data_IF_285365488796
#
_entry.id   IF_285365488796
#
_cell.length_a   1.000
_cell.length_b   1.000
_cell.length_c   1.000
_cell.angle_alpha   90.00
_cell.angle_beta   90.00
_cell.angle_gamma   90.00
#
_symmetry.space_group_name_H-M   'P 1'
#
loop_
_entity.id
_entity.type
_entity.pdbx_description
1 polymer ?
#
# COMPACT_ATOMS: atom_id res chain seq x y z
N UNK A 1 -33.17 6.72 -0.42
CA UNK A 1 -31.86 6.91 -0.46
C UNK A 1 -30.68 5.55 0.20
N UNK A 2 -29.92 5.73 -1.35
CA UNK A 2 -29.30 4.79 -1.90
C UNK A 2 -27.98 5.06 -0.73
N UNK A 3 -27.63 4.35 0.63
CA UNK A 3 -26.24 4.52 1.10
C UNK A 3 -24.99 3.83 -0.13
N UNK A 4 -24.32 4.77 0.01
CA UNK A 4 -23.04 4.69 -1.09
C UNK A 4 -22.26 4.15 -0.16
N UNK A 5 -21.81 2.71 -0.40
CA UNK A 5 -21.11 1.25 -0.24
C UNK A 5 -20.71 1.52 -1.26
N UNK A 6 -19.29 2.43 -0.33
CA UNK A 6 -18.21 2.02 -2.07
C UNK A 6 -17.63 0.92 -1.72
N UNK A 7 -17.96 0.20 -2.94
CA UNK A 7 -17.86 -0.96 -3.29
C UNK A 7 -16.39 -1.17 -3.46
N UNK A 8 -15.54 -1.73 -2.19
CA UNK A 8 -14.54 -2.00 -2.10
C UNK A 8 -13.83 -3.09 -3.27
N UNK A 9 -14.57 -3.45 -4.69
CA UNK A 9 -14.54 -4.47 -4.83
C UNK A 9 -14.17 -3.83 -6.69
N UNK A 10 -14.89 -2.59 -6.45
CA UNK A 10 -14.30 -1.60 -7.75
C UNK A 10 -12.46 -1.01 -8.04
N UNK A 11 -12.24 -1.23 -6.54
CA UNK A 11 -10.82 -0.97 -6.50
C UNK A 11 -9.58 -2.44 -7.21
N UNK A 12 -10.64 -3.47 -7.44
CA UNK A 12 -9.82 -5.11 -7.38
C UNK A 12 -8.67 -5.10 -9.06
N UNK A 13 -8.99 -3.46 -9.61
CA UNK A 13 -7.12 -3.11 -10.53
C UNK A 13 -7.16 -1.62 -10.64
N UNK A 14 -7.36 -0.64 -9.65
CA UNK A 14 -6.29 0.39 -10.15
C UNK A 14 -5.55 0.29 -10.62
N UNK A 15 -5.51 0.81 -11.36
CA UNK A 15 -4.01 0.92 -12.82
C UNK A 15 -3.18 1.88 -11.78
N UNK A 16 -1.98 0.43 -11.53
CA UNK A 16 -0.96 1.23 -10.42
C UNK A 16 -0.19 2.55 -10.78
N UNK A 17 -0.29 3.46 -10.18
CA UNK A 17 0.48 4.78 -9.89
C UNK A 17 1.97 4.78 -10.32
N UNK A 18 2.59 5.62 -11.58
CA UNK A 18 3.72 5.56 -11.72
C UNK A 18 4.75 5.31 -10.28
N UNK A 19 4.78 5.92 -9.21
CA UNK A 19 5.41 5.45 -8.10
C UNK A 19 5.22 4.08 -7.48
N UNK A 20 4.58 3.48 -8.15
CA UNK A 20 4.16 1.97 -7.51
C UNK A 20 4.68 1.28 -8.54
N UNK A 21 4.92 1.68 -9.98
CA UNK A 21 5.48 1.02 -10.71
C UNK A 21 6.85 1.17 -10.59
N UNK A 22 7.40 1.92 -10.52
CA UNK A 22 8.88 2.66 -10.46
C UNK A 22 9.52 1.69 -9.26
N UNK A 23 8.72 1.51 -8.02
CA UNK A 23 9.27 0.94 -6.63
C UNK A 23 9.07 -0.65 -6.71
N UNK A 24 8.24 -1.04 -7.66
CA UNK A 24 8.26 -2.31 -8.29
C UNK A 24 9.21 -2.89 -8.91
N UNK A 25 9.35 -2.07 -10.23
CA UNK A 25 10.93 -2.56 -11.04
C UNK A 25 12.09 -2.17 -10.24
N UNK A 26 12.28 -1.51 -9.45
CA UNK A 26 13.66 -1.52 -8.52
C UNK A 26 13.44 -3.20 -7.46
N UNK A 27 11.73 -3.42 -6.96
CA UNK A 27 12.11 -4.70 -6.42
C UNK A 27 12.69 -5.73 -7.00
N UNK A 28 12.20 -5.93 -8.52
CA UNK A 28 12.46 -7.37 -9.23
C UNK A 28 13.91 -6.70 -9.33
N UNK A 29 14.65 -5.76 -9.97
CA UNK A 29 16.20 -5.36 -10.25
C UNK A 29 16.84 -5.86 -8.70
N UNK A 30 16.65 -6.19 -7.60
CA UNK A 30 16.97 -6.11 -6.70
C UNK A 30 16.65 -7.63 -5.79
N UNK A 31 15.98 -8.55 -6.69
CA UNK A 31 15.10 -9.97 -6.71
C UNK A 31 14.58 -10.47 -5.60
N UNK A 32 13.72 -9.21 -5.12
CA UNK A 32 12.63 -8.91 -3.63
C UNK A 32 11.47 -9.40 -3.91
N UNK A 33 10.93 -10.63 -3.44
CA UNK A 33 9.92 -11.68 -3.13
C UNK A 33 8.44 -10.79 -2.86
N UNK A 34 8.00 -10.52 -3.68
CA UNK A 34 6.32 -9.55 -3.12
C UNK A 34 5.27 -10.01 -4.22
N UNK A 35 4.34 -9.43 -3.64
CA UNK A 35 2.70 -9.56 -4.43
C UNK A 35 2.43 -8.27 -4.32
N UNK A 36 2.07 -7.78 -5.75
CA UNK A 36 1.18 -6.52 -5.69
C UNK A 36 -0.74 -6.77 -5.85
N UNK A 37 -1.49 -6.29 -5.48
CA UNK A 37 -2.64 -6.21 -5.36
C UNK A 37 -3.10 -7.36 -4.68
N UNK A 38 -2.65 -7.37 -3.61
CA UNK A 38 -3.14 -8.46 -2.49
C UNK A 38 -4.05 -8.15 -1.77
N UNK A 39 -5.34 -9.06 -2.05
CA UNK A 39 -6.38 -9.44 -1.31
C UNK A 39 -6.43 -9.55 -0.29
N UNK A 40 -6.75 -8.46 1.09
CA UNK A 40 -6.35 -8.92 2.55
C UNK A 40 -7.73 -8.52 3.30
N UNK A 41 -8.47 -9.70 3.13
CA UNK A 41 -10.09 -9.79 4.12
C UNK A 41 -10.48 -8.30 3.41
N UNK A 42 -10.60 -7.05 3.63
CA UNK A 42 -11.48 -5.82 3.02
C UNK A 42 -11.13 -4.65 2.56
N UNK A 43 -9.81 -5.22 2.23
CA UNK A 43 -9.06 -4.05 1.53
C UNK A 43 -7.78 -4.74 0.61
N UNK A 44 -7.48 -4.05 -0.52
CA UNK A 44 -6.22 -4.55 -1.40
C UNK A 44 -4.97 -3.47 -0.69
N UNK A 45 -3.72 -4.55 -0.67
CA UNK A 45 -2.79 -3.79 -0.44
C UNK A 45 -1.85 -3.86 -1.60
N UNK A 46 -1.32 -2.54 -2.01
CA UNK A 46 -0.24 -2.44 -3.16
C UNK A 46 0.61 -3.82 -3.63
N UNK A 47 1.93 -3.61 -2.27
CA UNK A 47 2.41 -4.68 -2.17
C UNK A 47 2.23 -5.87 -0.85
N UNK A 48 2.53 -6.59 -0.96
CA UNK A 48 2.32 -7.99 0.21
C UNK A 48 3.94 -8.54 0.35
N UNK A 49 4.51 -8.69 1.40
CA UNK A 49 5.47 -9.42 1.47
C UNK A 49 5.84 -10.75 2.32
N UNK A 50 5.81 -11.67 2.36
CA UNK A 50 5.63 -12.69 2.94
C UNK A 50 6.37 -13.26 3.92
N UNK A 51 6.95 -12.69 4.89
CA UNK A 51 8.19 -12.21 5.94
C UNK A 51 7.63 -13.82 6.60
N UNK A 52 8.95 -14.45 6.87
CA UNK A 52 8.71 -15.45 7.89
C UNK A 52 7.95 -15.16 9.55
N UNK A 53 8.15 -14.07 10.26
CA UNK A 53 7.98 -13.54 11.33
C UNK A 53 6.07 -12.98 10.92
N UNK A 54 6.31 -12.60 10.55
CA UNK A 54 5.29 -11.34 10.48
C UNK A 54 4.88 -10.74 8.81
N UNK A 55 4.45 -11.10 8.39
CA UNK A 55 4.11 -10.47 6.64
C UNK A 55 4.23 -8.81 6.97
N UNK A 56 4.66 -7.81 5.58
CA UNK A 56 4.40 -6.99 5.55
C UNK A 56 3.48 -6.25 4.67
N UNK A 57 2.79 -5.42 5.21
CA UNK A 57 1.57 -4.76 4.14
C UNK A 57 2.12 -3.38 3.57
N UNK A 58 2.52 -3.09 2.16
CA UNK A 58 3.09 -1.85 1.82
C UNK A 58 1.72 -0.97 1.08
N UNK A 59 1.29 0.37 1.57
CA UNK A 59 -0.08 1.16 1.11
C UNK A 59 1.04 1.94 0.53
N UNK A 60 1.11 2.22 -0.55
CA UNK A 60 1.57 3.61 -1.17
C UNK A 60 0.69 4.59 -1.62
N UNK A 61 0.38 5.48 -0.81
CA UNK A 61 -1.02 6.13 -0.91
C UNK A 61 -0.64 7.65 -1.61
N UNK A 62 -0.83 8.25 -2.65
CA UNK A 62 -0.72 9.50 -2.94
C UNK A 62 -1.82 10.05 -2.96
N UNK A 63 -1.32 11.74 -2.63
CA UNK A 63 -2.34 13.15 -2.11
C UNK A 63 -3.45 13.01 -2.54
N UNK A 64 -3.68 12.47 -3.37
CA UNK A 64 -5.44 12.49 -4.16
C UNK A 64 -6.47 11.54 -3.73
N UNK A 65 -6.06 11.06 -2.61
CA UNK A 65 -6.80 9.99 -1.97
C UNK A 65 -7.48 10.77 -0.63
N UNK A 66 -6.69 11.52 -0.26
CA UNK A 66 -7.16 12.53 1.11
C UNK A 66 -8.60 13.38 1.35
N UNK A 67 -9.61 12.69 1.27
CA UNK A 67 -11.35 12.70 1.89
C UNK A 67 -10.91 12.29 2.73
N UNK A 68 -11.10 13.26 4.14
CA UNK A 68 -10.65 13.06 5.51
C UNK A 68 -11.85 12.27 5.90
N UNK A 69 -12.92 11.86 5.79
CA UNK A 69 -13.32 10.51 5.99
C UNK A 69 -13.00 9.21 5.68
N UNK A 70 -12.33 9.33 3.98
CA UNK A 70 -11.86 8.39 3.83
C UNK A 70 -10.16 7.86 4.33
N UNK A 71 -9.73 9.37 5.02
CA UNK A 71 -8.72 8.58 5.76
C UNK A 71 -8.93 8.39 7.25
N UNK A 72 -10.04 8.07 7.46
CA UNK A 72 -10.32 7.55 9.19
C UNK A 72 -10.78 6.62 8.89
N UNK A 73 -11.10 5.86 7.94
CA UNK A 73 -11.88 4.59 7.56
C UNK A 73 -10.15 3.69 7.09
N UNK A 74 -9.35 3.89 6.58
CA UNK A 74 -8.18 3.65 6.44
C UNK A 74 -7.26 3.54 7.51
N UNK A 75 -7.24 4.68 8.20
CA UNK A 75 -6.31 4.44 10.18
C UNK A 75 -7.08 3.37 10.24
N UNK A 76 -8.65 3.06 10.53
CA UNK A 76 -9.14 1.67 11.56
C UNK A 76 -8.92 0.79 11.11
N UNK A 77 -8.71 0.45 9.75
CA UNK A 77 -8.69 -0.47 9.05
C UNK A 77 -7.06 -1.14 8.88
N UNK A 78 -6.49 -0.09 9.09
CA UNK A 78 -4.52 -0.66 9.38
C UNK A 78 -4.51 -0.97 10.32
N UNK A 79 -5.44 -0.37 11.76
CA UNK A 79 -5.32 -0.66 12.84
C UNK A 79 -5.97 -2.07 13.27
N UNK A 80 -6.83 -2.59 12.61
CA UNK A 80 -7.25 -4.06 12.76
C UNK A 80 -6.49 -4.87 12.33
N UNK A 81 -5.45 -4.97 10.93
CA UNK A 81 -4.70 -5.48 10.39
C UNK A 81 -3.42 -5.35 10.94
N UNK A 82 -2.83 -4.55 12.28
CA UNK A 82 -2.05 -4.65 12.76
C UNK A 82 -2.33 -5.23 13.89
N UNK A 83 -3.69 -5.52 14.78
CA UNK A 83 -3.84 -6.54 15.31
C UNK A 83 -4.08 -7.72 15.12
N UNK A 84 -4.18 -7.93 13.90
CA UNK A 84 -3.80 -9.41 13.07
C UNK A 84 -2.86 -9.84 13.14
N UNK A 85 -1.44 -8.85 13.33
CA UNK A 85 -0.11 -9.62 13.58
C UNK A 85 0.25 -9.27 12.02
N UNK A 86 0.23 -8.35 11.15
CA UNK A 86 0.75 -7.40 9.90
C UNK A 86 1.36 -6.77 10.21
N UNK A 87 2.54 -6.38 10.06
CA UNK A 87 3.46 -5.51 9.81
C UNK A 87 2.83 -4.50 8.71
N UNK A 88 2.67 -3.19 8.64
CA UNK A 88 2.25 -1.98 7.60
C UNK A 88 2.89 -0.92 7.63
N UNK A 89 3.21 -0.75 6.43
CA UNK A 89 4.01 0.35 6.00
C UNK A 89 3.42 1.09 5.20
N UNK A 90 3.06 2.58 5.25
CA UNK A 90 2.65 3.71 4.27
C UNK A 90 3.69 4.71 4.03
N UNK A 91 3.31 4.46 2.75
CA UNK A 91 4.48 5.12 1.95
C UNK A 91 3.57 6.51 1.08
N UNK A 92 3.55 7.61 1.87
CA UNK A 92 2.92 8.79 1.04
C UNK A 92 4.23 9.44 0.67
N UNK A 93 3.42 9.89 -0.52
CA UNK A 93 3.94 11.10 -1.22
C UNK A 93 2.93 12.02 -2.07
N UNK A 94 3.45 13.01 -1.99
CA UNK A 94 2.63 14.41 -2.58
C UNK A 94 3.13 14.26 -4.11
N UNK A 95 3.89 14.01 -4.81
CA UNK A 95 3.92 13.99 -6.19
C UNK A 95 5.19 13.52 -6.56
N UNK A 96 4.98 12.33 -7.62
CA UNK A 96 6.39 11.92 -8.25
C UNK A 96 7.23 12.84 -8.44
N UNK A 97 8.38 11.94 -8.06
CA UNK A 97 9.93 12.72 -8.27
C UNK A 97 10.86 11.25 -7.79
N UNK A 98 12.09 11.36 -8.88
CA UNK A 98 12.87 10.23 -8.90
C UNK A 98 13.78 10.22 -7.72
N UNK A 99 13.82 11.71 -6.59
CA UNK A 99 14.94 11.43 -4.87
C UNK A 99 13.39 11.00 -4.51
N UNK A 100 11.91 11.33 -4.40
CA UNK A 100 11.42 10.97 -3.13
C UNK A 100 10.85 9.55 -3.82
N UNK A 101 10.74 8.46 -5.15
CA UNK A 101 10.90 7.62 -4.93
C UNK A 101 12.14 6.80 -3.97
N UNK A 102 13.23 7.48 -4.82
CA UNK A 102 14.46 6.58 -3.71
C UNK A 102 14.51 6.50 -2.11
N UNK A 103 14.12 7.85 -1.99
CA UNK A 103 13.50 7.79 -0.74
C UNK A 103 12.23 6.80 0.24
N UNK A 104 11.38 6.73 -0.20
CA UNK A 104 10.18 5.46 -0.32
C UNK A 104 10.51 4.40 -0.55
N UNK A 105 11.67 4.18 -1.91
CA UNK A 105 12.23 2.86 -1.84
C UNK A 105 13.73 2.35 -0.31
N UNK A 106 14.00 2.94 0.15
CA UNK A 106 14.81 2.94 0.86
C UNK A 106 14.19 2.69 2.54
N UNK A 107 13.52 3.52 2.34
CA UNK A 107 12.34 3.67 3.84
C UNK A 107 11.36 1.96 3.45
N UNK A 108 11.11 1.69 2.27
CA UNK A 108 10.44 0.01 2.07
C UNK A 108 12.05 -0.87 2.63
N UNK A 109 13.02 -0.75 2.56
CA UNK A 109 13.75 -1.49 2.23
C UNK A 109 14.34 -1.89 3.72
N UNK A 110 14.76 -0.46 4.29
CA UNK A 110 14.60 -0.20 5.83
C UNK A 110 13.40 -1.25 6.60
N UNK A 111 12.21 -1.34 6.30
CA UNK A 111 10.86 -2.37 6.77
C UNK A 111 11.23 -3.87 6.55
N UNK A 112 11.77 -4.07 5.37
CA UNK A 112 11.68 -5.45 5.17
C UNK A 112 12.29 -6.17 6.23
#
# INVERSE_FOLDING_TARGET
MSGQRSDWRERVYANPSRMEQEITIRLQDDQIRYLTQAEILVTTADLYFPLESRPLLVFVDGQVHHGTAQMAKNEELRLLLRKRGYRILELQYDSYSDKKRDQLYQDLLENL
#
